data_IF_902076629925
#
_entry.id   IF_902076629925
#
_cell.length_a   1.000
_cell.length_b   1.000
_cell.length_c   1.000
_cell.angle_alpha   90.00
_cell.angle_beta   90.00
_cell.angle_gamma   90.00
#
_symmetry.space_group_name_H-M   'P 1'
#
loop_
_entity.id
_entity.type
_entity.pdbx_description
1 polymer ?
#
# COMPACT_ATOMS: atom_id res chain seq x y z
N UNK A 1 -1.18 -13.87 -11.04
CA UNK A 1 -0.96 -12.50 -10.13
C UNK A 1 0.85 -11.49 -10.05
N UNK A 2 1.19 -10.72 -11.04
CA UNK A 2 1.98 -9.90 -10.50
C UNK A 2 2.15 -9.51 -9.06
N UNK A 3 0.81 -8.80 -8.58
CA UNK A 3 1.00 -8.43 -6.97
C UNK A 3 1.18 -9.41 -6.03
N UNK A 4 1.11 -10.29 -6.14
CA UNK A 4 1.18 -11.55 -5.12
C UNK A 4 2.66 -11.88 -5.19
N UNK A 5 3.41 -12.00 -6.48
CA UNK A 5 4.24 -12.58 -6.25
C UNK A 5 5.74 -11.69 -6.28
N UNK A 6 5.23 -10.41 -5.62
CA UNK A 6 6.20 -9.28 -4.81
C UNK A 6 5.88 -9.03 -3.30
N UNK A 7 4.85 -9.58 -3.00
CA UNK A 7 4.68 -9.69 -1.67
C UNK A 7 5.72 -10.75 -1.17
N UNK A 8 5.78 -10.46 -0.01
CA UNK A 8 6.75 -11.00 1.20
C UNK A 8 5.89 -12.40 1.53
N UNK A 9 6.63 -13.47 2.32
CA UNK A 9 6.53 -14.83 2.79
C UNK A 9 5.30 -14.58 3.72
N UNK A 10 5.97 -13.53 4.51
CA UNK A 10 5.03 -13.50 5.95
C UNK A 10 4.04 -12.86 5.41
N UNK A 11 3.66 -11.73 4.60
CA UNK A 11 2.53 -11.15 4.14
C UNK A 11 1.42 -11.98 3.40
N UNK A 12 1.53 -12.90 2.37
CA UNK A 12 0.86 -13.81 2.44
C UNK A 12 0.58 -14.70 3.26
N UNK A 13 1.13 -14.93 4.29
CA UNK A 13 0.65 -15.87 5.38
C UNK A 13 -0.35 -15.29 6.27
N UNK A 14 -0.31 -13.99 6.33
CA UNK A 14 -1.04 -13.10 6.88
C UNK A 14 -2.23 -13.26 5.96
N UNK A 15 -2.57 -13.09 4.85
CA UNK A 15 -3.51 -12.94 3.83
C UNK A 15 -4.18 -14.48 3.76
N UNK A 16 -3.29 -15.63 3.93
CA UNK A 16 -4.12 -16.78 4.10
C UNK A 16 -4.86 -17.31 5.56
N UNK A 17 -4.22 -16.57 6.61
CA UNK A 17 -4.86 -16.85 8.12
C UNK A 17 -5.93 -15.45 7.87
N UNK A 18 -6.17 -14.51 7.42
CA UNK A 18 -7.41 -13.86 7.48
C UNK A 18 -8.34 -14.29 5.89
N UNK A 19 -8.02 -15.27 5.48
CA UNK A 19 -9.54 -15.74 4.61
C UNK A 19 -10.69 -16.45 5.15
N UNK A 20 -11.57 -16.38 5.07
CA UNK A 20 -13.24 -17.09 5.46
C UNK A 20 -13.48 -17.72 4.47
N UNK A 21 -13.55 -19.14 4.56
CA UNK A 21 -14.46 -19.69 3.42
C UNK A 21 -16.08 -19.26 3.51
N UNK A 22 -16.35 -19.52 2.11
CA UNK A 22 -18.36 -18.73 2.09
C UNK A 22 -18.42 -19.69 0.95
N UNK A 23 -19.81 -19.76 1.21
CA UNK A 23 -20.56 -20.68 0.71
C UNK A 23 -22.10 -20.25 -0.04
N UNK A 24 -21.74 -20.27 -1.03
CA UNK A 24 -23.18 -19.73 -2.01
C UNK A 24 -23.91 -20.66 -3.21
N UNK A 25 -24.97 -20.66 -2.89
CA UNK A 25 -26.15 -21.63 -3.31
C UNK A 25 -26.43 -21.41 -4.62
N UNK A 26 -26.60 -22.05 -5.94
CA UNK A 26 -26.97 -21.53 -7.42
C UNK A 26 -28.10 -20.51 -7.19
N UNK A 27 -28.03 -19.68 -8.46
CA UNK A 27 -28.58 -18.42 -8.74
C UNK A 27 -28.72 -17.43 -7.63
N UNK A 28 -27.88 -17.41 -6.57
CA UNK A 28 -27.48 -16.14 -5.68
C UNK A 28 -26.55 -15.21 -6.65
N UNK A 29 -26.80 -14.01 -5.82
CA UNK A 29 -25.81 -12.71 -5.74
C UNK A 29 -24.94 -12.80 -5.02
N UNK A 30 -23.66 -12.67 -5.30
CA UNK A 30 -22.34 -12.52 -4.05
C UNK A 30 -22.45 -11.24 -3.96
N UNK A 31 -22.01 -10.14 -5.52
CA UNK A 31 -22.54 -8.84 -5.35
C UNK A 31 -23.30 -8.27 -5.84
N UNK A 32 -23.75 -6.87 -5.70
CA UNK A 32 -24.94 -6.46 -6.90
C UNK A 32 -24.16 -4.88 -7.79
N UNK A 33 -24.70 -4.86 -8.09
CA UNK A 33 -24.26 -3.24 -8.86
C UNK A 33 -24.42 -1.91 -7.62
N UNK A 34 -23.36 -1.37 -8.10
CA UNK A 34 -23.87 -0.06 -6.40
C UNK A 34 -23.59 -0.80 -5.67
N UNK A 35 -23.80 -2.01 -4.70
CA UNK A 35 -23.32 -2.26 -3.80
C UNK A 35 -21.48 -1.90 -3.55
N UNK A 36 -20.91 -1.32 -2.23
CA UNK A 36 -19.43 -1.54 -2.11
C UNK A 36 -19.01 -3.08 -2.62
N UNK A 37 -17.23 -3.02 -3.08
CA UNK A 37 -16.39 -3.88 -2.75
C UNK A 37 -15.94 -3.91 -1.39
N UNK A 38 -16.72 -4.57 -0.67
CA UNK A 38 -16.00 -4.69 0.84
C UNK A 38 -14.95 -6.55 1.05
N UNK A 39 -15.27 -7.32 -0.09
CA UNK A 39 -14.35 -8.41 -0.18
C UNK A 39 -13.67 -8.43 -1.18
N UNK A 40 -12.82 -9.26 -1.52
CA UNK A 40 -12.06 -10.28 -2.48
C UNK A 40 -12.78 -11.46 -2.48
N UNK A 41 -12.79 -12.00 -3.58
CA UNK A 41 -13.18 -13.38 -3.77
C UNK A 41 -12.48 -14.69 -4.67
N UNK A 42 -12.08 -15.71 -4.03
CA UNK A 42 -11.40 -16.79 -3.93
C UNK A 42 -12.12 -18.03 -5.14
N UNK A 43 -12.30 -18.11 -6.00
CA UNK A 43 -12.95 -18.81 -5.97
C UNK A 43 -12.72 -20.35 -6.36
N UNK A 44 -13.02 -22.12 -5.31
CA UNK A 44 -11.71 -22.92 -4.81
C UNK A 44 -12.80 -23.99 -5.83
N UNK A 45 -14.43 -23.93 -6.14
CA UNK A 45 -15.30 -24.22 -6.74
C UNK A 45 -16.26 -23.91 -6.77
N UNK A 46 -16.74 -24.29 -8.18
CA UNK A 46 -18.21 -23.86 -9.02
C UNK A 46 -17.64 -22.73 -9.58
N UNK A 47 -19.02 -22.52 -10.17
CA UNK A 47 -19.08 -21.56 -11.73
C UNK A 47 -20.05 -20.15 -11.22
N UNK A 48 -19.38 -19.19 -11.40
CA UNK A 48 -19.78 -17.79 -10.91
C UNK A 48 -20.05 -16.87 -12.17
N UNK A 49 -20.79 -16.21 -12.99
CA UNK A 49 -21.04 -15.05 -14.11
C UNK A 49 -20.62 -13.42 -12.93
N UNK A 50 -19.59 -12.93 -13.57
CA UNK A 50 -19.42 -11.46 -13.87
C UNK A 50 -20.11 -10.49 -14.69
N UNK A 51 -21.02 -9.69 -14.40
CA UNK A 51 -21.65 -8.78 -15.93
C UNK A 51 -21.74 -7.40 -15.92
N UNK A 52 -20.44 -6.74 -16.43
CA UNK A 52 -20.44 -5.31 -16.52
C UNK A 52 -21.16 -4.23 -17.16
N UNK A 53 -21.76 -3.67 -16.33
CA UNK A 53 -23.30 -3.27 -17.37
C UNK A 53 -22.88 -1.75 -18.51
N UNK A 54 -21.46 -1.58 -18.41
CA UNK A 54 -20.78 -0.56 -19.66
C UNK A 54 -20.62 -1.17 -20.93
N UNK A 55 -20.74 -2.53 -21.13
CA UNK A 55 -20.48 -3.05 -22.38
C UNK A 55 -21.32 -4.34 -22.76
N UNK A 56 -21.89 -4.77 -21.57
CA UNK A 56 -22.82 -6.19 -21.59
C UNK A 56 -21.85 -7.31 -21.30
N UNK A 57 -20.49 -7.29 -21.35
CA UNK A 57 -19.11 -8.19 -21.03
C UNK A 57 -19.61 -9.14 -19.96
N UNK A 58 -19.66 -10.47 -20.22
CA UNK A 58 -19.78 -11.12 -19.07
C UNK A 58 -18.71 -12.52 -19.27
N UNK A 59 -17.89 -12.07 -17.95
CA UNK A 59 -16.78 -12.84 -17.88
C UNK A 59 -17.16 -14.21 -17.03
N UNK A 60 -16.83 -15.76 -17.01
CA UNK A 60 -16.98 -16.92 -16.12
C UNK A 60 -15.87 -17.09 -14.97
N UNK A 61 -16.28 -17.15 -13.67
CA UNK A 61 -15.17 -17.38 -12.95
C UNK A 61 -15.29 -18.67 -12.46
N UNK A 62 -14.46 -19.36 -12.47
CA UNK A 62 -13.97 -20.87 -12.17
C UNK A 62 -13.12 -20.90 -11.57
N UNK A 63 -12.78 -22.25 -10.72
CA UNK A 63 -11.36 -22.39 -9.79
C UNK A 63 -10.18 -22.23 -10.31
N UNK A 64 -9.62 -20.93 -9.25
CA UNK A 64 -8.91 -20.53 -9.61
C UNK A 64 -9.09 -19.05 -9.97
N UNK A 65 -10.11 -18.60 -10.44
CA UNK A 65 -10.44 -16.39 -10.75
C UNK A 65 -10.12 -16.55 -8.93
N UNK A 66 -10.55 -15.05 -9.48
CA UNK A 66 -10.98 -14.35 -8.07
C UNK A 66 -11.70 -12.95 -8.68
N UNK A 67 -11.86 -12.45 -8.00
CA UNK A 67 -12.81 -11.08 -8.05
C UNK A 67 -12.64 -9.73 -6.98
N UNK A 68 -12.67 -9.01 -6.95
CA UNK A 68 -12.17 -7.74 -6.30
C UNK A 68 -10.91 -6.95 -6.25
N UNK A 69 -10.23 -7.30 -7.42
CA UNK A 69 -8.53 -7.05 -7.58
C UNK A 69 -8.26 -5.26 -7.75
N UNK A 70 -9.35 -4.43 -6.83
CA UNK A 70 -9.33 -3.53 -7.31
C UNK A 70 -8.73 -2.70 -5.54
N UNK A 71 -9.31 -3.98 -4.67
CA UNK A 71 -9.20 -3.76 -3.02
C UNK A 71 -8.03 -3.81 -3.27
N UNK A 72 -6.92 -4.83 -3.95
CA UNK A 72 -5.64 -4.81 -3.48
C UNK A 72 -4.73 -3.18 -3.87
N UNK A 73 -5.33 -2.92 -5.04
CA UNK A 73 -4.45 -1.39 -5.21
C UNK A 73 -5.16 -0.70 -4.62
N UNK A 74 -6.06 -0.23 -3.83
CA UNK A 74 -6.59 0.50 -3.32
C UNK A 74 -5.84 0.43 -2.01
N UNK A 75 -5.54 -0.82 -1.03
CA UNK A 75 -4.80 -0.83 0.29
C UNK A 75 -3.34 -0.72 0.36
N UNK A 76 -2.92 -0.76 -1.12
CA UNK A 76 -1.26 -0.32 -1.36
C UNK A 76 -1.35 1.42 -1.52
N UNK A 77 -2.39 1.77 -2.01
CA UNK A 77 -2.81 3.53 -2.30
C UNK A 77 -3.29 4.10 -0.45
N UNK A 78 -2.72 5.18 -0.59
CA UNK A 78 -3.28 5.77 0.91
C UNK A 78 -4.33 6.39 0.58
N UNK A 79 -5.73 5.84 -0.21
CA UNK A 79 -6.98 6.33 -0.53
C UNK A 79 -7.96 5.69 0.60
N UNK A 80 -8.85 6.20 0.99
CA UNK A 80 -9.29 5.98 2.05
C UNK A 80 -11.02 5.73 1.75
N UNK A 81 -11.09 5.18 0.84
CA UNK A 81 -12.64 5.10 0.22
C UNK A 81 -12.25 3.70 -0.38
N UNK A 82 -13.40 2.79 -0.33
CA UNK A 82 -13.62 1.75 -0.92
C UNK A 82 -14.17 2.06 -2.22
N UNK A 83 -14.25 1.20 -3.10
CA UNK A 83 -14.24 0.90 -4.81
C UNK A 83 -15.66 1.03 -4.68
N UNK A 84 -16.49 1.72 -5.40
CA UNK A 84 -18.05 0.85 -5.79
C UNK A 84 -17.89 -0.06 -6.85
N UNK A 85 -18.49 -0.76 -6.97
CA UNK A 85 -18.21 -2.03 -8.03
C UNK A 85 -18.41 -1.26 -9.23
N UNK A 86 -18.00 -1.29 -9.99
CA UNK A 86 -17.94 -0.44 -10.91
C UNK A 86 -18.77 -1.18 -12.06
N UNK A 87 -20.33 -0.72 -12.16
CA UNK A 87 -20.99 -2.10 -12.32
C UNK A 87 -20.97 -3.51 -12.73
N UNK A 88 -20.47 -3.63 -11.61
CA UNK A 88 -20.14 -5.43 -11.91
C UNK A 88 -21.54 -6.02 -10.76
N UNK A 89 -21.92 -7.02 -11.70
CA UNK A 89 -23.26 -7.54 -10.54
C UNK A 89 -21.84 -9.42 -10.60
N UNK A 90 -21.69 -9.96 -10.00
CA UNK A 90 -21.80 -11.68 -9.34
C UNK A 90 -22.55 -12.04 -8.95
N UNK A 91 -23.18 -13.03 -9.66
CA UNK A 91 -24.47 -14.71 -10.16
C UNK A 91 -23.44 -15.77 -9.82
N UNK A 92 -24.17 -16.49 -9.03
CA UNK A 92 -23.91 -17.69 -9.13
C UNK A 92 -24.67 -18.93 -10.03
N UNK A 93 -23.99 -19.59 -10.93
CA UNK A 93 -25.03 -20.43 -11.70
C UNK A 93 -25.13 -21.88 -11.27
N UNK A 94 -23.92 -22.19 -10.09
CA UNK A 94 -24.04 -23.07 -9.47
C UNK A 94 -23.97 -23.28 -8.10
N UNK A 95 -23.61 -24.42 -7.32
CA UNK A 95 -23.38 -24.08 -5.91
C UNK A 95 -21.50 -23.63 -5.96
N UNK A 96 -20.98 -22.55 -5.35
CA UNK A 96 -19.70 -22.20 -5.45
C UNK A 96 -19.05 -22.18 -3.82
N UNK A 97 -18.10 -22.70 -3.77
CA UNK A 97 -17.49 -22.46 -2.72
C UNK A 97 -15.51 -21.59 -3.07
N UNK A 98 -16.23 -20.36 -2.12
CA UNK A 98 -15.10 -19.60 -2.00
C UNK A 98 -14.42 -18.98 -1.24
N UNK A 99 -13.28 -18.31 -0.96
CA UNK A 99 -12.65 -17.79 0.26
C UNK A 99 -12.91 -16.34 -0.07
N UNK A 100 -13.26 -15.12 1.00
CA UNK A 100 -13.72 -14.10 1.51
C UNK A 100 -12.14 -13.41 1.75
N UNK A 101 -12.16 -12.47 1.21
CA UNK A 101 -11.22 -11.49 2.09
C UNK A 101 -11.33 -10.04 2.63
N UNK A 102 -11.84 -9.53 3.47
CA UNK A 102 -12.07 -8.33 3.68
C UNK A 102 -11.70 -7.33 3.69
N UNK A 103 -12.18 -6.35 3.17
CA UNK A 103 -10.89 -4.79 2.68
C UNK A 103 -10.40 -4.23 4.08
N UNK A 104 -10.87 -4.10 4.90
CA UNK A 104 -10.54 -4.34 6.47
C UNK A 104 -9.64 -5.23 6.78
N UNK A 105 -9.21 -6.47 6.53
CA UNK A 105 -8.59 -7.10 7.20
C UNK A 105 -7.33 -7.04 6.10
N UNK A 106 -7.50 -7.11 4.61
CA UNK A 106 -6.57 -6.27 3.39
C UNK A 106 -5.79 -4.65 4.37
N UNK A 107 -6.52 -4.08 4.85
CA UNK A 107 -6.20 -2.95 5.20
C UNK A 107 -5.63 -3.11 5.88
N UNK A 108 -5.86 -4.16 7.20
CA UNK A 108 -4.86 -4.38 8.36
C UNK A 108 -3.73 -4.78 8.29
N UNK A 109 -3.96 -5.71 7.21
CA UNK A 109 -2.50 -6.33 6.85
C UNK A 109 -1.47 -5.73 6.18
N UNK A 110 -1.66 -5.06 5.24
CA UNK A 110 -0.66 -3.95 4.60
C UNK A 110 -0.41 -3.07 5.56
N UNK A 111 -1.18 -2.38 6.05
CA UNK A 111 -0.94 -1.05 7.38
C UNK A 111 0.29 -1.36 8.05
N UNK A 112 -0.22 -2.58 8.90
CA UNK A 112 1.08 -3.39 9.90
C UNK A 112 2.39 -3.71 9.00
N UNK A 113 2.12 -4.20 7.91
CA UNK A 113 3.62 -4.14 7.05
C UNK A 113 4.25 -3.27 6.69
N UNK A 114 3.57 -2.18 6.21
CA UNK A 114 4.47 -1.12 5.58
C UNK A 114 4.71 0.01 7.05
N UNK A 115 4.59 -0.48 8.11
CA UNK A 115 4.70 0.58 9.58
C UNK A 115 5.82 -0.68 9.73
N UNK A 116 6.49 -1.53 9.27
CA UNK A 116 7.51 -2.17 9.75
C UNK A 116 8.57 -2.43 8.91
N UNK A 117 8.28 -1.65 7.67
CA UNK A 117 9.25 -1.69 6.57
C UNK A 117 9.66 -0.29 6.94
N UNK A 118 8.99 0.93 7.60
CA UNK A 118 8.95 2.24 7.65
C UNK A 118 9.93 2.35 8.58
N UNK A 119 10.45 1.15 9.94
CA UNK A 119 11.09 1.22 11.30
C UNK A 119 12.25 0.52 11.19
N UNK A 120 12.34 -0.28 10.30
CA UNK A 120 13.83 -0.32 10.14
C UNK A 120 14.80 0.42 9.13
N UNK A 121 14.89 1.20 8.92
CA UNK A 121 15.44 1.91 7.59
C UNK A 121 15.98 3.62 7.81
N UNK A 122 15.05 4.07 8.95
CA UNK A 122 14.76 5.60 9.13
C UNK A 122 16.02 6.33 9.89
N UNK A 123 16.52 5.61 11.33
CA UNK A 123 17.38 6.62 12.47
C UNK A 123 18.86 6.77 11.84
N UNK A 124 19.20 6.06 11.36
CA UNK A 124 20.81 5.94 11.03
C UNK A 124 21.23 6.93 10.44
N UNK A 125 20.06 6.97 8.98
CA UNK A 125 20.39 7.92 8.46
C UNK A 125 19.60 9.22 8.27
N UNK A 126 18.83 9.03 9.09
CA UNK A 126 18.42 10.89 9.43
C UNK A 126 19.23 11.34 10.57
N UNK A 127 19.41 10.26 11.65
CA UNK A 127 20.76 11.04 12.32
C UNK A 127 21.67 11.45 11.61
N UNK A 128 22.34 10.38 10.52
CA UNK A 128 23.72 11.04 9.69
C UNK A 128 23.20 12.43 8.85
N UNK A 129 22.29 12.31 8.60
CA UNK A 129 21.74 13.42 7.38
C UNK A 129 21.99 15.35 8.46
N UNK A 130 21.55 14.97 9.45
CA UNK A 130 21.06 16.00 10.52
C UNK A 130 22.54 16.37 11.24
N UNK A 131 23.54 15.10 11.75
CA UNK A 131 24.96 15.47 12.19
C UNK A 131 26.15 16.07 10.99
N UNK A 132 25.44 15.57 9.78
CA UNK A 132 26.32 16.18 8.27
C UNK A 132 25.97 17.91 8.38
N UNK A 133 24.80 18.15 8.69
CA UNK A 133 24.24 19.27 8.38
C UNK A 133 24.75 20.61 9.62
N UNK A 134 24.92 19.77 10.71
CA UNK A 134 25.14 20.69 11.97
C UNK A 134 26.99 20.87 12.38
N UNK A 135 27.58 19.48 11.53
CA UNK A 135 29.18 19.93 11.29
C UNK A 135 29.66 20.83 10.14
N UNK A 136 29.07 21.19 9.20
CA UNK A 136 29.06 21.65 8.18
C UNK A 136 28.51 23.64 8.30
N UNK A 137 27.43 23.56 9.68
CA UNK A 137 26.96 24.87 9.36
C UNK A 137 28.22 25.58 10.94
N UNK A 138 28.34 24.40 11.63
CA UNK A 138 29.08 25.49 12.64
C UNK A 138 30.84 25.38 12.08
N UNK A 139 31.50 24.66 10.97
CA UNK A 139 32.60 24.33 10.55
C UNK A 139 32.71 26.15 9.88
N UNK A 140 31.51 26.34 8.87
CA UNK A 140 31.36 27.90 8.14
C UNK A 140 31.60 29.06 9.36
N UNK A 141 30.81 28.66 10.61
CA UNK A 141 30.71 29.69 11.66
C UNK A 141 31.58 30.02 12.36
N UNK A 142 33.07 29.21 12.89
CA UNK A 142 33.59 29.01 13.36
C UNK A 142 35.06 29.79 11.78
N UNK A 143 34.83 29.81 10.55
CA UNK A 143 35.44 30.02 9.11
C UNK A 143 35.43 31.67 8.75
N UNK A 144 33.73 32.24 9.53
CA UNK A 144 33.42 33.32 9.69
C UNK A 144 33.91 34.33 10.35
N UNK A 145 34.14 33.47 11.55
CA UNK A 145 34.89 34.35 13.24
C UNK A 145 36.59 34.41 12.36
N UNK A 146 37.04 33.59 11.95
CA UNK A 146 38.68 33.08 11.67
C UNK A 146 38.57 34.32 10.45
N UNK A 147 37.99 34.97 9.91
CA UNK A 147 37.94 35.64 9.18
C UNK A 147 38.02 37.12 9.40
N UNK A 148 36.74 37.25 10.37
CA UNK A 148 36.10 38.70 10.65
C UNK A 148 37.74 39.15 11.75
N UNK A 149 38.61 37.90 12.53
CA UNK A 149 40.14 38.56 12.93
C UNK A 149 40.87 39.32 12.26
N UNK A 150 41.06 39.25 10.83
CA UNK A 150 42.57 39.48 10.22
C UNK A 150 42.24 41.17 9.28
N UNK A 151 41.50 41.94 9.90
CA UNK A 151 40.99 43.66 9.44
C UNK A 151 41.46 44.25 10.44
N UNK A 152 42.58 44.47 11.20
CA UNK A 152 43.29 45.57 11.64
C UNK A 152 44.45 46.08 11.10
N UNK A 153 44.04 47.62 11.28
CA UNK A 153 45.54 48.18 10.18
C UNK A 153 46.68 48.10 11.20
N UNK A 154 48.15 47.74 10.68
CA UNK A 154 49.01 48.34 11.74
C UNK A 154 49.55 49.82 11.45
N UNK A 155 49.37 50.58 11.77
CA UNK A 155 50.23 52.06 11.51
C UNK A 155 51.57 51.75 12.51
N UNK A 156 52.24 51.47 11.91
CA UNK A 156 53.46 51.68 12.54
C UNK A 156 54.33 53.14 11.89
N UNK A 157 54.44 54.00 12.70
CA UNK A 157 54.94 55.29 13.32
C UNK A 157 56.86 55.34 13.04
N UNK A 158 57.17 56.07 11.93
CA UNK A 158 58.71 56.80 12.18
C UNK A 158 58.67 57.74 11.13
N UNK A 159 59.06 58.99 11.97
CA UNK A 159 59.96 59.28 12.99
C UNK A 159 61.08 59.20 12.53
N UNK A 160 61.14 61.12 12.41
CA UNK A 160 62.59 61.86 12.11
C UNK A 160 64.21 61.11 12.06
#
# INVERSE_FOLDING_TARGET
MPVLQIMDEELLLKICDSLKPVYYNEHTYIVREGDPIDAMFFIKDGIAWTYTNSNGEVECLENGHYFGEELLELSFSKLSRLPFSPRTVIKTHGRIEAFALMAEDLKNIVSKNLMQVGKEKSEPFAAYVVQAAWRRHHENKNLKLAKGNKNLPSSSTRGN
#
